data_IF_769348393630
#
_entry.id   IF_769348393630
#
_cell.length_a   1.000
_cell.length_b   1.000
_cell.length_c   1.000
_cell.angle_alpha   90.00
_cell.angle_beta   90.00
_cell.angle_gamma   90.00
#
_symmetry.space_group_name_H-M   'P 1'
#
loop_
_entity.id
_entity.type
_entity.pdbx_description
1 polymer ?
#
# COMPACT_ATOMS: atom_id res chain seq x y z
N UNK A 1 -0.61 40.32 -14.67
CA UNK A 1 -1.30 38.86 -14.79
C UNK A 1 -1.07 37.59 -13.55
N UNK A 2 -2.03 37.98 -12.53
CA UNK A 2 -1.83 37.14 -11.10
C UNK A 2 -2.19 35.64 -12.09
N UNK A 3 -0.91 34.39 -11.26
CA UNK A 3 -1.39 33.36 -11.35
C UNK A 3 -2.46 32.55 -10.44
N UNK A 4 -3.43 32.56 -10.77
CA UNK A 4 -4.79 32.25 -10.07
C UNK A 4 -4.37 30.85 -9.13
N UNK A 5 -4.27 30.60 -8.21
CA UNK A 5 -4.81 29.71 -7.23
C UNK A 5 -3.86 28.08 -6.86
N UNK A 6 -2.80 28.77 -7.79
CA UNK A 6 -1.48 26.83 -7.73
C UNK A 6 -0.76 27.12 -6.41
N UNK A 7 -0.95 25.83 -6.05
CA UNK A 7 0.11 25.69 -4.59
C UNK A 7 1.21 25.87 -4.59
N UNK A 8 2.21 27.41 -4.33
CA UNK A 8 3.20 27.66 -4.62
C UNK A 8 4.15 27.01 -3.43
N UNK A 9 4.94 25.61 -4.25
CA UNK A 9 5.58 25.05 -3.67
C UNK A 9 6.96 25.41 -3.77
N UNK A 10 7.80 26.62 -4.30
CA UNK A 10 8.60 27.08 -4.66
C UNK A 10 8.62 27.76 -3.20
N UNK A 11 7.91 28.75 -2.61
CA UNK A 11 8.71 29.39 -1.30
C UNK A 11 8.59 28.26 -0.09
N UNK A 12 7.91 27.02 0.04
CA UNK A 12 8.34 26.22 1.12
C UNK A 12 9.38 24.98 0.67
N UNK A 13 10.10 24.77 -0.48
CA UNK A 13 10.69 24.27 -0.68
C UNK A 13 12.01 25.05 -0.55
N UNK A 14 12.33 26.39 -0.80
CA UNK A 14 13.32 27.25 -0.79
C UNK A 14 13.26 27.67 1.12
N UNK A 15 12.29 27.34 1.72
CA UNK A 15 12.88 27.40 3.33
C UNK A 15 12.96 25.81 4.33
N UNK A 16 12.84 24.90 3.08
CA UNK A 16 13.17 23.38 3.35
C UNK A 16 14.60 23.21 3.15
N UNK A 17 14.93 23.73 2.67
CA UNK A 17 16.48 23.42 1.84
C UNK A 17 17.34 25.02 1.98
N UNK A 18 16.84 25.60 3.06
CA UNK A 18 17.63 27.55 2.95
C UNK A 18 18.36 27.95 2.25
N UNK A 19 17.29 28.21 1.21
CA UNK A 19 17.52 28.70 -0.25
C UNK A 19 16.94 29.85 -0.05
N UNK A 20 17.70 31.16 -0.69
CA UNK A 20 17.19 32.71 -0.80
C UNK A 20 16.50 32.53 -1.74
N UNK A 21 15.33 33.38 -1.97
CA UNK A 21 14.21 33.64 -3.54
C UNK A 21 15.55 33.91 -4.81
N UNK A 22 16.50 34.59 -4.94
CA UNK A 22 16.91 34.70 -5.79
C UNK A 22 18.09 32.97 -6.00
N UNK A 23 18.21 32.51 -4.82
CA UNK A 23 18.65 31.06 -5.27
C UNK A 23 17.52 29.86 -5.69
N UNK A 24 16.17 30.16 -4.98
CA UNK A 24 15.40 29.28 -5.68
C UNK A 24 15.06 29.15 -7.03
N UNK A 25 14.33 30.08 -7.62
CA UNK A 25 14.54 30.12 -9.13
C UNK A 25 15.75 29.57 -9.87
N UNK A 26 17.13 29.68 -9.91
CA UNK A 26 18.27 28.98 -10.35
C UNK A 26 18.62 27.49 -9.82
N UNK A 27 18.04 27.05 -8.22
CA UNK A 27 17.96 25.99 -7.82
C UNK A 27 17.23 24.71 -7.72
N UNK A 28 16.06 25.43 -8.42
CA UNK A 28 15.24 24.21 -8.19
C UNK A 28 14.41 24.35 -9.68
N UNK A 29 15.02 22.81 -10.24
CA UNK A 29 14.49 22.59 -11.74
C UNK A 29 13.40 21.20 -11.58
N UNK A 30 12.39 21.72 -12.86
CA UNK A 30 11.66 20.16 -12.55
C UNK A 30 12.57 19.09 -13.45
N UNK A 31 12.31 18.05 -13.32
CA UNK A 31 13.09 16.92 -13.37
C UNK A 31 11.98 16.00 -14.65
N UNK A 32 11.26 16.66 -15.58
CA UNK A 32 10.01 15.93 -16.15
C UNK A 32 8.78 16.50 -16.13
N UNK A 33 7.61 16.40 -16.77
CA UNK A 33 6.41 16.70 -16.49
C UNK A 33 5.63 16.30 -15.27
N UNK A 34 4.57 17.38 -14.85
CA UNK A 34 4.17 17.10 -13.69
C UNK A 34 2.99 15.50 -14.07
N UNK A 35 2.84 14.76 -12.99
CA UNK A 35 1.94 13.85 -13.58
C UNK A 35 0.48 13.62 -12.57
N UNK A 36 -0.57 13.60 -13.70
CA UNK A 36 -1.70 13.84 -12.84
C UNK A 36 -2.91 12.76 -13.13
N UNK A 37 -4.15 12.91 -12.58
CA UNK A 37 -5.25 11.70 -12.81
C UNK A 37 -5.63 11.60 -14.65
N UNK A 38 -5.33 11.82 -15.55
CA UNK A 38 -5.06 11.40 -16.66
C UNK A 38 -4.12 10.37 -16.93
N UNK A 39 -3.33 10.32 -16.03
CA UNK A 39 -2.05 8.78 -15.98
C UNK A 39 -2.78 8.37 -15.42
N UNK A 40 -4.02 8.18 -14.31
CA UNK A 40 -3.80 6.87 -13.54
C UNK A 40 -4.27 7.16 -12.06
N UNK A 41 -3.67 8.48 -11.74
CA UNK A 41 -3.26 8.61 -10.28
C UNK A 41 -3.74 9.90 -9.14
N UNK A 42 -4.56 9.35 -7.90
CA UNK A 42 -5.30 10.06 -7.37
C UNK A 42 -4.76 11.87 -6.74
N UNK A 43 -3.31 11.72 -6.69
CA UNK A 43 -2.72 13.27 -6.44
C UNK A 43 -1.32 13.33 -7.49
N UNK A 44 -1.42 14.18 -7.70
CA UNK A 44 -0.29 15.24 -8.69
C UNK A 44 0.90 15.15 -8.04
N UNK A 45 1.90 14.84 -8.89
CA UNK A 45 3.38 14.49 -8.80
C UNK A 45 4.13 15.30 -9.75
N UNK A 46 5.45 15.79 -9.31
CA UNK A 46 6.42 16.57 -9.78
C UNK A 46 7.76 15.59 -9.54
N UNK A 47 9.00 15.20 -10.52
CA UNK A 47 10.77 14.86 -9.70
C UNK A 47 11.01 16.62 -9.79
N UNK A 48 11.66 17.12 -8.93
CA UNK A 48 12.80 18.14 -8.96
C UNK A 48 14.29 17.75 -8.38
N UNK A 49 14.99 18.61 -9.14
CA UNK A 49 16.48 18.91 -8.64
C UNK A 49 16.34 20.10 -7.59
N UNK A 50 17.11 19.69 -6.83
CA UNK A 50 17.56 21.07 -6.00
C UNK A 50 18.81 21.05 -5.72
N UNK A 51 19.66 22.36 -6.62
CA UNK A 51 20.92 22.25 -5.94
C UNK A 51 21.19 23.59 -4.84
N UNK A 52 22.01 22.53 -4.05
CA UNK A 52 22.58 23.37 -2.27
C UNK A 52 24.06 23.24 -2.46
N UNK A 53 24.55 24.04 -2.77
CA UNK A 53 26.36 24.53 -3.02
C UNK A 53 26.67 23.57 -4.01
N UNK A 54 27.74 22.60 -4.09
CA UNK A 54 28.12 21.48 -4.61
C UNK A 54 26.80 20.54 -4.63
N UNK A 55 25.93 20.25 -3.87
CA UNK A 55 25.26 19.42 -4.01
C UNK A 55 23.65 19.42 -4.47
N UNK A 56 23.88 18.31 -5.19
CA UNK A 56 22.34 18.14 -5.73
C UNK A 56 21.36 17.08 -5.03
N UNK A 57 20.45 17.54 -4.75
CA UNK A 57 19.09 16.98 -3.97
C UNK A 57 18.10 16.60 -4.92
N UNK A 58 18.00 14.90 -5.18
CA UNK A 58 16.56 14.52 -5.85
C UNK A 58 15.48 14.53 -5.42
N UNK A 59 14.30 15.26 -5.39
CA UNK A 59 12.85 14.99 -4.68
C UNK A 59 11.89 14.56 -5.50
N UNK A 60 11.10 14.09 -5.01
CA UNK A 60 9.40 13.47 -5.48
C UNK A 60 8.87 14.47 -4.45
N UNK A 61 7.81 14.93 -5.42
CA UNK A 61 6.74 15.83 -4.47
C UNK A 61 5.20 15.20 -5.33
N UNK A 62 5.11 14.80 -3.84
CA UNK A 62 3.32 14.23 -4.61
C UNK A 62 2.61 15.19 -3.65
N UNK A 63 1.46 15.56 -3.84
CA UNK A 63 0.14 17.02 -3.78
C UNK A 63 -1.18 16.92 -4.32
N UNK A 64 -2.23 17.55 -3.38
CA UNK A 64 -3.04 17.50 -3.89
C UNK A 64 -3.14 19.15 -3.84
N UNK A 65 -4.33 19.34 -4.53
CA UNK A 65 -4.65 21.11 -5.11
C UNK A 65 -5.99 20.92 -5.09
N UNK A 66 -7.01 21.66 -4.11
CA UNK A 66 -8.86 21.61 -4.35
C UNK A 66 -8.86 22.82 -4.61
N UNK A 67 -7.90 23.91 -5.36
CA UNK A 67 -8.51 24.95 -6.29
C UNK A 67 -7.85 24.54 -7.62
N UNK A 68 -7.58 23.63 -7.90
CA UNK A 68 -7.52 22.90 -9.55
C UNK A 68 -8.93 22.37 -9.60
N UNK A 69 -9.12 22.93 -11.07
CA UNK A 69 -10.24 23.01 -11.55
C UNK A 69 -10.41 21.66 -12.34
N UNK A 70 -9.11 20.65 -12.75
CA UNK A 70 -8.77 19.22 -13.34
C UNK A 70 -9.32 18.44 -12.72
N UNK A 71 -9.32 18.30 -11.39
CA UNK A 71 -9.54 17.38 -10.58
C UNK A 71 -10.67 16.94 -10.62
N UNK A 72 -11.94 17.22 -11.22
CA UNK A 72 -13.24 16.31 -11.61
C UNK A 72 -13.70 15.68 -10.27
N UNK A 73 -14.05 14.59 -10.28
CA UNK A 73 -14.71 13.86 -9.27
C UNK A 73 -13.34 13.54 -8.60
N UNK A 74 -12.16 12.82 -8.59
CA UNK A 74 -11.06 12.70 -7.78
C UNK A 74 -10.81 13.61 -6.56
N UNK A 75 -11.51 14.72 -6.70
CA UNK A 75 -11.41 15.77 -5.50
C UNK A 75 -11.72 15.13 -4.48
N UNK A 76 -13.03 14.52 -4.13
CA UNK A 76 -13.46 13.95 -3.27
C UNK A 76 -12.45 13.16 -2.47
N UNK A 77 -11.75 12.32 -3.44
CA UNK A 77 -11.11 11.27 -2.82
C UNK A 77 -9.82 11.87 -2.31
N UNK A 78 -9.18 13.27 -3.30
CA UNK A 78 -8.25 13.32 -2.69
C UNK A 78 -7.98 13.78 -1.17
N UNK A 79 -9.46 14.82 -0.78
CA UNK A 79 -9.91 15.39 0.11
C UNK A 79 -9.74 14.04 1.39
N UNK A 80 -10.11 12.77 1.12
CA UNK A 80 -10.23 12.22 2.13
C UNK A 80 -8.92 11.26 2.48
N UNK A 81 -8.02 10.30 0.95
CA UNK A 81 -6.92 10.16 0.86
C UNK A 81 -5.33 10.50 1.49
N UNK A 82 -5.31 11.79 0.61
CA UNK A 82 -4.27 12.39 0.64
C UNK A 82 -2.99 12.87 2.47
N UNK A 83 -4.53 13.76 2.92
CA UNK A 83 -4.59 13.96 4.71
C UNK A 83 -3.90 12.35 4.89
N UNK A 84 -4.42 11.19 5.02
CA UNK A 84 -4.07 10.29 5.62
C UNK A 84 -2.56 9.68 5.14
N UNK A 85 -2.02 10.22 3.67
CA UNK A 85 -1.10 9.85 3.62
C UNK A 85 0.08 10.76 4.32
N UNK A 86 -0.13 11.90 5.05
CA UNK A 86 0.68 12.79 5.32
C UNK A 86 0.45 12.10 6.61
N UNK A 87 -0.78 11.66 7.24
CA UNK A 87 -0.45 10.84 9.17
C UNK A 87 0.32 10.09 9.18
N UNK A 88 0.15 9.03 8.03
CA UNK A 88 0.94 7.98 8.09
C UNK A 88 3.07 8.51 8.27
N UNK A 89 2.87 9.53 7.70
CA UNK A 89 4.73 9.83 6.83
C UNK A 89 4.98 10.71 7.91
N UNK A 90 3.88 11.56 8.64
CA UNK A 90 4.42 12.54 9.64
C UNK A 90 4.25 11.76 10.78
N UNK A 91 3.69 10.68 10.71
CA UNK A 91 3.60 10.20 12.68
C UNK A 91 3.60 9.00 12.45
N UNK A 92 3.57 7.60 11.66
CA UNK A 92 3.21 6.41 12.09
C UNK A 92 4.85 6.17 11.56
N UNK A 93 5.42 6.59 10.25
CA UNK A 93 6.44 6.15 9.89
C UNK A 93 7.45 6.54 10.63
N UNK A 94 7.72 7.50 11.12
CA UNK A 94 9.39 8.18 11.94
C UNK A 94 9.13 7.44 13.22
N UNK A 95 7.63 7.46 13.71
CA UNK A 95 7.47 6.30 14.87
C UNK A 95 8.21 5.05 15.24
N UNK A 96 7.47 4.34 13.70
CA UNK A 96 8.41 2.63 13.71
C UNK A 96 9.35 3.18 13.13
N UNK A 97 10.67 3.94 12.36
CA UNK A 97 11.36 4.04 12.00
C UNK A 97 12.82 4.20 13.70
N UNK A 98 12.09 5.43 14.25
CA UNK A 98 12.50 5.80 15.61
C UNK A 98 12.59 4.36 16.56
N UNK A 99 12.00 3.62 16.56
CA UNK A 99 11.54 2.50 17.52
C UNK A 99 12.76 1.17 16.71
N UNK A 100 12.91 0.91 15.99
CA UNK A 100 13.25 0.12 14.92
C UNK A 100 15.26 0.62 15.13
N UNK A 101 15.47 1.98 14.43
CA UNK A 101 16.73 2.47 14.87
C UNK A 101 17.23 1.80 16.57
N UNK A 102 16.03 2.83 17.69
CA UNK A 102 16.71 2.87 19.03
C UNK A 102 16.70 1.26 20.01
N UNK A 103 16.13 0.09 19.14
CA UNK A 103 16.06 -1.34 19.27
C UNK A 103 17.74 -1.93 18.03
N UNK A 104 18.47 -0.97 17.77
CA UNK A 104 19.46 -2.16 16.91
C UNK A 104 19.03 -2.60 15.69
N UNK A 105 17.63 -2.14 14.69
CA UNK A 105 17.30 -3.24 13.57
C UNK A 105 17.69 -2.35 12.59
N UNK A 106 18.23 -1.06 12.59
CA UNK A 106 18.35 -0.03 11.43
C UNK A 106 17.29 0.59 10.84
N UNK A 107 17.12 0.19 9.81
CA UNK A 107 15.90 1.65 8.78
C UNK A 107 15.00 0.35 8.49
N UNK A 108 13.42 0.06 9.03
CA UNK A 108 12.57 -0.38 8.06
C UNK A 108 12.34 -0.39 6.84
N UNK A 109 12.78 0.80 6.11
CA UNK A 109 12.86 0.48 4.58
C UNK A 109 11.54 1.25 4.10
N UNK A 110 11.22 2.23 4.44
CA UNK A 110 10.08 3.20 4.32
C UNK A 110 10.72 4.59 3.57
N UNK A 111 10.75 4.90 2.50
CA UNK A 111 10.89 6.31 1.44
C UNK A 111 11.03 7.28 2.96
N UNK A 112 12.29 8.01 2.63
CA UNK A 112 12.84 9.13 2.93
C UNK A 112 11.79 10.58 3.12
N UNK A 113 11.26 11.28 3.91
CA UNK A 113 9.84 11.70 3.72
C UNK A 113 10.76 13.12 4.48
N UNK A 114 11.02 14.66 3.74
CA UNK A 114 11.39 15.65 3.95
C UNK A 114 10.75 16.26 4.35
N UNK A 115 9.69 16.70 4.21
CA UNK A 115 8.33 17.28 4.65
C UNK A 115 7.43 16.84 4.33
N UNK A 116 6.42 16.57 5.19
CA UNK A 116 4.40 16.42 4.94
C UNK A 116 3.74 17.69 5.77
N UNK A 117 2.62 18.26 5.03
CA UNK A 117 1.78 19.19 5.27
C UNK A 117 0.45 18.63 4.76
N UNK A 118 -0.09 18.94 5.42
CA UNK A 118 -2.03 19.52 5.29
C UNK A 118 -1.95 21.00 5.47
N UNK A 119 -2.80 21.31 4.43
CA UNK A 119 -2.75 22.67 3.82
C UNK A 119 -4.26 23.20 3.55
N UNK A 120 -4.79 24.49 3.77
CA UNK A 120 -6.24 24.80 3.76
C UNK A 120 -6.79 24.20 2.09
N UNK A 121 -5.82 24.42 1.48
CA UNK A 121 -6.08 24.09 -0.04
C UNK A 121 -5.52 22.58 -0.50
N UNK A 122 -5.04 21.66 0.35
CA UNK A 122 -4.62 20.19 -0.16
C UNK A 122 -3.57 19.76 0.72
N UNK A 123 -2.88 19.03 0.27
CA UNK A 123 -1.68 18.37 0.86
C UNK A 123 -0.53 18.34 0.26
N UNK A 124 1.01 18.50 0.87
CA UNK A 124 2.15 18.10 -0.03
C UNK A 124 2.66 17.45 0.99
N UNK A 125 3.78 15.95 0.15
CA UNK A 125 4.86 15.58 0.57
C UNK A 125 6.19 15.65 0.10
N UNK A 126 7.23 16.10 0.66
CA UNK A 126 8.34 15.82 -0.13
C UNK A 126 9.36 14.63 0.22
N UNK A 127 9.77 13.84 -0.50
CA UNK A 127 10.63 12.82 -0.10
C UNK A 127 11.66 12.49 -1.17
N UNK A 128 12.35 11.40 -1.19
CA UNK A 128 13.05 11.09 -2.20
C UNK A 128 12.85 10.52 -3.21
N UNK A 129 13.73 10.89 -4.23
CA UNK A 129 13.28 10.57 -5.11
C UNK A 129 13.83 8.81 -5.63
N UNK A 130 13.32 7.37 -5.28
CA UNK A 130 13.60 6.77 -5.24
C UNK A 130 14.05 6.11 -6.53
N UNK A 131 13.58 6.96 -7.42
CA UNK A 131 14.20 6.35 -9.06
C UNK A 131 15.91 6.88 -9.25
N UNK A 132 16.06 8.11 -8.86
CA UNK A 132 17.27 8.55 -8.57
C UNK A 132 18.15 7.62 -7.54
N UNK A 133 17.49 7.10 -6.72
CA UNK A 133 18.08 6.22 -5.56
C UNK A 133 18.30 4.71 -5.98
N UNK A 134 17.92 4.77 -7.33
CA UNK A 134 18.12 3.00 -8.03
C UNK A 134 17.21 2.27 -7.85
N UNK A 135 15.91 2.76 -7.32
CA UNK A 135 14.84 1.68 -7.72
C UNK A 135 13.61 2.06 -8.76
N UNK A 136 13.09 0.97 -9.23
CA UNK A 136 12.09 0.65 -10.06
C UNK A 136 10.85 0.08 -9.69
N UNK A 137 9.93 0.45 -10.56
CA UNK A 137 8.66 0.08 -10.65
C UNK A 137 8.40 -1.70 -10.64
N UNK A 138 7.82 -2.41 -9.68
CA UNK A 138 8.00 -3.57 -9.61
C UNK A 138 6.95 -4.42 -10.63
N UNK A 139 7.74 -5.32 -11.49
CA UNK A 139 6.40 -6.26 -12.67
C UNK A 139 5.07 -6.31 -12.32
N UNK A 140 4.28 -6.27 -13.09
CA UNK A 140 2.94 -6.82 -12.74
C UNK A 140 2.74 -8.37 -12.85
N UNK A 141 3.74 -9.16 -12.67
CA UNK A 141 3.96 -10.47 -12.38
C UNK A 141 5.36 -10.60 -11.67
N UNK A 142 5.38 -10.82 -10.65
CA UNK A 142 6.14 -10.73 -9.90
C UNK A 142 6.86 -12.53 -9.61
N UNK A 143 8.05 -13.03 -9.50
CA UNK A 143 8.84 -13.78 -9.34
C UNK A 143 9.04 -13.99 -8.44
N UNK A 144 10.04 -15.27 -7.40
CA UNK A 144 9.47 -15.70 -6.12
C UNK A 144 10.76 -15.16 -5.27
N UNK A 145 11.83 -14.38 -5.87
CA UNK A 145 12.60 -13.37 -5.58
C UNK A 145 12.49 -11.98 -4.97
N UNK A 146 11.46 -11.32 -6.27
CA UNK A 146 11.02 -10.06 -6.43
C UNK A 146 9.53 -10.41 -5.14
N UNK A 147 8.78 -11.36 -5.05
CA UNK A 147 7.82 -11.49 -4.06
C UNK A 147 8.50 -11.57 -2.61
N UNK A 148 9.68 -12.28 -2.27
CA UNK A 148 10.07 -12.16 -1.07
C UNK A 148 10.72 -10.89 -0.88
N UNK A 149 11.69 -9.99 -1.49
CA UNK A 149 11.60 -8.85 -1.15
C UNK A 149 10.88 -8.11 -0.37
N UNK A 150 9.16 -8.17 -1.42
CA UNK A 150 7.92 -7.47 -1.63
C UNK A 150 7.67 -7.73 0.09
N UNK A 151 8.02 -9.27 0.79
CA UNK A 151 7.31 -9.51 2.08
C UNK A 151 8.17 -9.28 2.98
N UNK A 152 9.48 -9.43 2.72
CA UNK A 152 10.45 -9.00 3.77
C UNK A 152 10.43 -7.56 3.86
N UNK A 153 9.97 -6.48 3.05
CA UNK A 153 9.68 -5.07 3.53
C UNK A 153 8.47 -4.98 4.45
N UNK A 154 7.29 -5.34 4.08
CA UNK A 154 6.49 -5.47 4.98
C UNK A 154 6.17 -6.07 6.38
N UNK A 155 6.90 -7.38 6.64
CA UNK A 155 7.39 -7.62 7.32
C UNK A 155 8.10 -7.58 8.51
N UNK A 156 8.99 -6.33 7.72
CA UNK A 156 10.02 -5.10 9.01
C UNK A 156 8.86 -3.98 9.12
N UNK A 157 8.58 -3.17 8.43
CA UNK A 157 6.85 -2.40 9.14
C UNK A 157 6.12 -3.03 9.99
N UNK A 158 6.13 -4.38 9.80
CA UNK A 158 4.78 -5.14 10.96
C UNK A 158 5.79 -5.19 11.55
N UNK A 159 7.21 -5.76 11.54
CA UNK A 159 7.69 -5.66 13.06
C UNK A 159 7.80 -4.80 13.96
N UNK A 160 8.21 -3.50 13.31
CA UNK A 160 8.66 -2.22 13.59
C UNK A 160 7.07 -1.73 14.26
N UNK A 161 6.00 -2.09 13.69
CA UNK A 161 4.53 -2.02 14.21
C UNK A 161 4.51 -2.59 15.91
N UNK A 162 4.77 -3.41 15.88
CA UNK A 162 4.67 -4.71 17.02
C UNK A 162 5.37 -4.21 18.22
N UNK A 163 6.99 -3.77 17.70
CA UNK A 163 8.06 -3.87 18.95
C UNK A 163 7.25 -2.14 19.31
N UNK A 164 6.62 -1.07 18.09
CA UNK A 164 6.33 0.48 18.99
C UNK A 164 5.30 0.21 20.08
N UNK A 165 4.42 -0.68 19.43
CA UNK A 165 3.16 -1.15 20.19
C UNK A 165 3.33 -1.69 21.76
N UNK A 166 3.96 -2.51 21.85
CA UNK A 166 4.86 -3.15 22.69
C UNK A 166 6.08 -2.05 23.95
N UNK A 167 6.21 -1.27 23.16
CA UNK A 167 6.93 -0.31 24.16
C UNK A 167 6.44 1.09 24.82
N UNK A 168 5.16 1.01 23.59
CA UNK A 168 4.45 2.07 24.23
C UNK A 168 3.09 1.65 25.42
N UNK A 169 3.16 0.80 25.21
CA UNK A 169 2.32 -0.49 26.43
C UNK A 169 0.68 0.06 26.23
N UNK A 170 0.04 0.18 27.34
CA UNK A 170 -1.76 0.29 27.65
C UNK A 170 -1.85 1.60 27.04
N UNK A 171 -1.14 2.87 27.38
CA UNK A 171 -1.87 4.31 27.28
C UNK A 171 -2.03 4.74 25.08
N UNK A 172 -1.65 3.34 24.28
CA UNK A 172 -1.14 3.36 23.02
C UNK A 172 -1.81 2.51 21.78
N UNK A 173 -2.79 1.33 23.37
CA UNK A 173 -3.15 0.27 22.87
C UNK A 173 -4.90 0.84 21.83
N UNK A 174 -4.89 2.14 22.47
CA UNK A 174 -5.70 2.83 21.21
C UNK A 174 -5.43 3.08 19.77
N UNK A 175 -4.01 3.62 19.70
CA UNK A 175 -3.99 3.87 18.01
C UNK A 175 -3.23 2.72 18.12
N UNK A 176 -2.80 1.73 18.28
CA UNK A 176 -1.98 0.50 17.59
C UNK A 176 -3.28 -1.03 18.10
N UNK A 177 -4.44 -0.63 18.57
CA UNK A 177 -5.36 -2.02 18.75
C UNK A 177 -6.55 -2.08 17.67
N UNK A 178 -7.08 -2.53 18.41
CA UNK A 178 -8.45 -3.11 17.61
C UNK A 178 -9.31 -2.15 17.24
N UNK A 179 -9.14 -1.03 18.15
CA UNK A 179 -10.49 -0.27 18.68
C UNK A 179 -9.56 1.60 18.01
N UNK A 180 -8.56 1.46 17.45
CA UNK A 180 -7.90 2.47 16.25
C UNK A 180 -9.06 3.14 15.68
N UNK A 181 -9.05 4.71 15.63
CA UNK A 181 -9.31 5.21 14.94
C UNK A 181 -9.01 4.91 13.12
N UNK A 182 -7.90 4.09 13.27
CA UNK A 182 -7.16 3.73 11.60
C UNK A 182 -8.15 1.97 11.64
N UNK A 183 -8.83 1.64 12.48
CA UNK A 183 -9.28 -0.01 12.38
C UNK A 183 -9.76 -0.06 10.63
N UNK A 184 -10.43 0.81 10.58
CA UNK A 184 -11.55 1.02 9.28
C UNK A 184 -10.90 1.59 7.89
N UNK A 185 -9.63 1.10 8.02
CA UNK A 185 -8.80 0.82 6.92
C UNK A 185 -8.86 1.76 5.42
N UNK A 186 -9.83 1.14 4.60
CA UNK A 186 -10.24 1.80 2.97
C UNK A 186 -12.19 2.05 3.38
N UNK A 187 -12.44 1.37 4.80
CA UNK A 187 -13.97 1.19 4.79
C UNK A 187 -14.46 2.60 5.56
N UNK A 188 -13.68 3.57 6.33
CA UNK A 188 -13.83 4.36 6.86
C UNK A 188 -13.78 6.11 5.80
N UNK A 189 -13.24 5.77 4.89
CA UNK A 189 -13.35 6.73 4.26
C UNK A 189 -14.51 7.42 3.42
N UNK A 190 -15.22 7.92 3.86
CA UNK A 190 -16.19 8.90 3.49
C UNK A 190 -16.41 9.55 1.97
N UNK A 191 -15.29 9.63 1.46
CA UNK A 191 -15.16 9.59 0.06
C UNK A 191 -16.31 8.90 -1.35
N UNK A 192 -16.55 7.92 -1.23
CA UNK A 192 -17.86 7.07 -1.55
C UNK A 192 -19.01 7.20 -1.49
N UNK A 193 -19.14 7.98 -0.51
CA UNK A 193 -20.49 8.28 0.29
C UNK A 193 -21.26 6.73 0.64
N UNK A 194 -20.53 5.46 0.34
CA UNK A 194 -21.04 4.34 0.25
C UNK A 194 -19.65 3.43 0.65
N UNK A 195 -20.25 2.17 1.81
CA UNK A 195 -19.45 1.60 2.74
C UNK A 195 -19.37 0.51 1.22
N UNK A 196 -18.05 -0.55 1.86
CA UNK A 196 -18.05 -1.30 0.72
C UNK A 196 -19.29 -2.63 0.45
N UNK A 197 -20.10 -2.87 1.85
CA UNK A 197 -21.27 -3.39 1.69
C UNK A 197 -21.81 -3.17 0.85
N UNK A 198 -22.42 -1.63 0.45
CA UNK A 198 -23.10 -1.31 -0.09
C UNK A 198 -22.96 -1.23 -1.61
N UNK A 199 -21.33 -1.07 -1.82
CA UNK A 199 -20.52 -1.35 -3.57
C UNK A 199 -20.81 -2.72 -3.91
N UNK A 200 -20.34 -3.71 -3.03
CA UNK A 200 -20.09 -5.28 -2.82
C UNK A 200 -21.67 -5.55 -4.22
N UNK A 201 -22.61 -5.75 -4.27
CA UNK A 201 -23.77 -6.43 -4.87
C UNK A 201 -23.73 -5.69 -6.32
N UNK A 202 -23.07 -4.20 -6.57
CA UNK A 202 -22.86 -3.85 -8.10
C UNK A 202 -21.82 -3.88 -8.92
N UNK A 203 -20.83 -4.29 -7.67
CA UNK A 203 -19.25 -4.89 -7.86
C UNK A 203 -19.46 -6.49 -8.66
N UNK A 204 -20.40 -7.67 -7.50
CA UNK A 204 -20.45 -8.91 -7.82
C UNK A 204 -20.93 -8.84 -9.23
N UNK A 205 -22.06 -8.09 -9.47
CA UNK A 205 -23.00 -8.37 -11.02
C UNK A 205 -22.06 -7.91 -12.35
N UNK A 206 -21.55 -6.76 -12.26
CA UNK A 206 -20.33 -6.50 -13.02
C UNK A 206 -19.21 -7.46 -12.97
N UNK A 207 -18.48 -7.89 -12.15
CA UNK A 207 -17.64 -9.04 -12.21
C UNK A 207 -17.95 -10.22 -12.92
N UNK A 208 -19.20 -10.80 -12.52
CA UNK A 208 -19.52 -12.14 -12.92
C UNK A 208 -20.31 -12.27 -14.85
N UNK A 209 -20.20 -11.18 -15.09
CA UNK A 209 -20.66 -10.49 -16.37
C UNK A 209 -19.36 -10.05 -17.35
N UNK A 210 -17.88 -9.91 -16.65
CA UNK A 210 -17.39 -9.42 -17.78
C UNK A 210 -15.75 -10.57 -17.69
N UNK A 211 -15.69 -11.03 -16.06
CA UNK A 211 -14.17 -11.88 -16.00
C UNK A 211 -13.96 -13.09 -16.95
N UNK A 212 -14.83 -13.38 -17.08
CA UNK A 212 -14.97 -14.55 -17.97
C UNK A 212 -14.13 -14.26 -19.42
N UNK A 213 -14.28 -13.21 -20.12
CA UNK A 213 -13.85 -11.80 -21.00
C UNK A 213 -11.99 -12.10 -21.41
N UNK A 214 -11.78 -12.10 -20.17
CA UNK A 214 -10.21 -11.95 -19.21
C UNK A 214 -9.19 -13.54 -19.49
N UNK A 215 -10.34 -14.37 -20.19
CA UNK A 215 -9.50 -15.75 -19.57
C UNK A 215 -9.69 -16.73 -20.56
N UNK A 216 -9.28 -17.72 -21.02
CA UNK A 216 -9.01 -18.54 -21.82
C UNK A 216 -9.45 -20.04 -22.05
N UNK A 217 -8.77 -20.61 -20.63
CA UNK A 217 -9.25 -21.73 -19.72
C UNK A 217 -10.62 -21.50 -19.29
N UNK A 218 -11.64 -22.98 -19.79
CA UNK A 218 -12.43 -23.00 -19.43
C UNK A 218 -13.07 -23.80 -18.24
N UNK A 219 -11.94 -24.40 -17.40
CA UNK A 219 -11.68 -25.35 -16.21
C UNK A 219 -11.09 -24.25 -15.46
N UNK A 220 -10.71 -22.64 -15.11
CA UNK A 220 -10.80 -21.96 -14.34
C UNK A 220 -11.52 -20.88 -14.33
N UNK A 221 -12.52 -20.80 -15.49
CA UNK A 221 -13.36 -19.85 -15.61
C UNK A 221 -14.80 -20.71 -14.77
N UNK A 222 -15.06 -22.35 -14.73
CA UNK A 222 -15.73 -22.94 -14.18
C UNK A 222 -15.72 -22.67 -12.50
N UNK A 223 -14.22 -23.12 -12.19
CA UNK A 223 -13.68 -22.81 -10.71
C UNK A 223 -14.39 -21.36 -10.53
N UNK A 224 -13.97 -20.58 -10.57
CA UNK A 224 -14.51 -19.09 -10.53
C UNK A 224 -16.52 -19.38 -9.71
N UNK A 225 -16.58 -19.44 -11.23
CA UNK A 225 -18.35 -19.67 -11.09
C UNK A 225 -18.96 -20.21 -10.30
N UNK A 226 -18.32 -21.55 -9.89
CA UNK A 226 -18.44 -22.47 -8.90
C UNK A 226 -17.86 -21.13 -7.79
N UNK A 227 -17.20 -20.82 -6.87
CA UNK A 227 -16.94 -20.21 -6.16
C UNK A 227 -17.81 -19.17 -5.91
N UNK A 228 -18.16 -18.43 -7.06
CA UNK A 228 -19.33 -16.89 -6.96
C UNK A 228 -20.44 -18.05 -6.50
N UNK A 229 -21.40 -18.95 -6.87
CA UNK A 229 -22.75 -19.37 -6.82
C UNK A 229 -22.41 -20.01 -5.36
N UNK A 230 -21.23 -20.19 -4.92
CA UNK A 230 -21.68 -20.75 -3.57
C UNK A 230 -21.55 -19.90 -1.61
N UNK A 231 -22.87 -19.26 -2.41
CA UNK A 231 -23.03 -18.27 -1.42
C UNK A 231 -22.14 -16.55 -1.38
N UNK A 232 -21.43 -16.59 -2.33
CA UNK A 232 -20.26 -15.68 -2.01
C UNK A 232 -20.79 -14.48 -1.73
N UNK A 233 -21.58 -13.80 -1.75
CA UNK A 233 -22.33 -12.84 -1.87
C UNK A 233 -22.44 -12.33 0.22
N UNK A 234 -22.64 -13.73 0.58
CA UNK A 234 -23.20 -13.66 1.85
C UNK A 234 -21.64 -14.00 2.61
N UNK A 235 -20.62 -14.55 2.17
CA UNK A 235 -19.22 -14.93 2.49
C UNK A 235 -18.61 -13.72 2.26
N UNK A 236 -18.42 -13.22 1.33
CA UNK A 236 -17.80 -11.72 1.20
C UNK A 236 -18.49 -10.28 2.05
N UNK A 237 -19.63 -10.29 2.14
CA UNK A 237 -20.29 -9.24 3.24
C UNK A 237 -19.71 -9.72 5.09
N UNK A 238 -19.47 -11.18 4.86
CA UNK A 238 -18.73 -11.44 6.23
C UNK A 238 -17.39 -11.23 6.34
N UNK A 239 -16.62 -11.62 5.46
CA UNK A 239 -15.63 -10.96 5.43
C UNK A 239 -15.48 -9.19 5.67
N UNK A 240 -16.15 -8.24 5.38
CA UNK A 240 -16.32 -7.12 5.22
C UNK A 240 -16.45 -6.69 6.76
N UNK A 241 -17.24 -7.22 7.38
CA UNK A 241 -17.50 -7.24 8.46
C UNK A 241 -17.02 -7.62 9.78
N UNK A 242 -16.46 -8.98 9.63
CA UNK A 242 -15.32 -9.15 10.21
C UNK A 242 -13.78 -8.53 11.03
N UNK A 243 -13.20 -7.78 9.81
CA UNK A 243 -12.59 -6.83 9.90
C UNK A 243 -13.30 -5.84 11.20
N UNK A 244 -13.83 -5.62 11.13
CA UNK A 244 -13.87 -4.49 12.53
C UNK A 244 -14.36 -5.48 14.11
N UNK A 245 -14.34 -6.55 14.14
CA UNK A 245 -14.12 -6.56 15.39
C UNK A 245 -12.71 -7.16 16.45
N UNK A 246 -13.48 -6.93 18.06
CA UNK A 246 -12.23 -6.12 18.78
C UNK A 246 -10.89 -7.29 18.91
N UNK A 247 -11.24 -8.55 18.95
CA UNK A 247 -10.08 -9.76 19.13
C UNK A 247 -9.23 -9.85 18.40
N UNK A 248 -9.29 -9.77 17.40
CA UNK A 248 -8.04 -9.93 16.20
C UNK A 248 -6.84 -9.50 16.59
N UNK A 249 -6.16 -10.09 15.81
CA UNK A 249 -4.44 -9.96 16.28
C UNK A 249 -4.59 -8.97 14.77
N UNK A 250 -4.31 -8.08 15.11
CA UNK A 250 -3.84 -6.60 14.18
C UNK A 250 -2.43 -6.16 14.49
N UNK A 251 -2.26 -5.72 12.97
CA UNK A 251 -1.10 -5.21 12.48
C UNK A 251 -1.42 -3.46 11.63
N UNK A 252 -0.16 -3.27 11.17
CA UNK A 252 -0.67 -2.14 10.21
C UNK A 252 -0.99 -2.39 8.59
N UNK A 253 -1.78 -2.10 8.08
CA UNK A 253 -1.89 -2.44 6.90
C UNK A 253 -1.88 -1.60 5.79
N UNK A 254 -1.24 -1.75 4.38
CA UNK A 254 -1.18 -0.65 3.61
C UNK A 254 -2.20 -1.00 3.36
N UNK A 255 -3.48 -1.29 3.07
CA UNK A 255 -4.29 -2.39 2.95
C UNK A 255 -4.78 -1.64 0.92
N UNK A 256 -3.73 -1.14 0.38
CA UNK A 256 -3.51 -1.05 -1.19
C UNK A 256 -2.05 -1.74 -1.44
N UNK A 257 -1.98 -2.88 -1.34
CA UNK A 257 -0.65 -3.38 -1.90
C UNK A 257 -1.05 -4.11 -2.58
N UNK A 258 -0.22 -3.86 -3.80
CA UNK A 258 -0.01 -4.01 -5.61
C UNK A 258 1.35 -3.71 -5.92
N UNK A 259 1.61 -4.49 -7.16
CA UNK A 259 3.07 -4.52 -7.90
C UNK A 259 2.96 -2.75 -7.91
N UNK A 260 2.42 -2.15 -8.19
CA UNK A 260 2.77 -0.58 -8.42
C UNK A 260 2.55 0.37 -7.47
N UNK A 261 2.76 -0.57 -6.30
CA UNK A 261 2.96 0.36 -5.04
C UNK A 261 4.54 -0.56 -4.48
N UNK A 262 4.98 -1.21 -5.31
CA UNK A 262 6.68 -1.59 -4.50
C UNK A 262 7.36 -1.05 -5.42
N UNK A 263 8.50 -0.32 -5.01
CA UNK A 263 9.24 0.05 -5.49
C UNK A 263 11.01 -1.24 -5.44
N UNK A 264 11.50 -1.90 -6.22
CA UNK A 264 12.68 -2.74 -6.12
C UNK A 264 13.98 -1.71 -6.74
N UNK A 265 14.69 -2.53 -5.86
CA UNK A 265 16.21 -2.16 -6.06
C UNK A 265 16.76 -3.51 -6.67
N UNK A 266 17.81 -3.38 -7.39
CA UNK A 266 18.55 -4.60 -8.41
C UNK A 266 19.90 -4.36 -7.72
N UNK A 267 20.87 -5.89 -7.82
CA UNK A 267 22.14 -5.61 -7.83
C UNK A 267 22.52 -5.88 -9.43
N UNK A 268 23.63 -5.39 -9.49
CA UNK A 268 24.95 -5.85 -10.72
C UNK A 268 24.25 -6.82 -11.44
N UNK A 269 23.71 -8.15 -11.26
CA UNK A 269 22.91 -9.08 -11.82
C UNK A 269 22.06 -8.88 -12.03
N UNK A 270 20.74 -7.72 -11.91
CA UNK A 270 19.66 -7.79 -12.18
C UNK A 270 18.93 -8.49 -10.81
N UNK A 271 19.43 -9.45 -9.69
CA UNK A 271 18.63 -9.70 -8.61
C UNK A 271 17.67 -8.52 -7.80
N UNK A 272 16.28 -8.93 -7.00
CA UNK A 272 16.05 -8.08 -6.13
C UNK A 272 16.62 -7.69 -5.11
N UNK A 273 16.87 -6.86 -4.28
CA UNK A 273 17.82 -6.76 -3.28
C UNK A 273 16.94 -6.28 -1.95
N UNK A 274 15.91 -5.04 -2.36
CA UNK A 274 15.50 -4.34 -1.24
C UNK A 274 14.44 -3.86 -2.09
N UNK A 275 13.23 -3.63 -1.12
CA UNK A 275 11.73 -3.19 -1.92
C UNK A 275 11.68 -1.91 -1.00
N UNK A 276 11.21 -0.41 -1.47
CA UNK A 276 10.13 0.67 -0.80
C UNK A 276 8.67 0.19 -0.68
N UNK A 277 7.96 0.13 -0.33
CA UNK A 277 6.19 0.36 0.05
C UNK A 277 6.25 1.67 -0.03
N UNK A 278 5.49 1.95 -1.33
CA UNK A 278 4.74 3.42 -1.32
C UNK A 278 3.76 3.37 -1.31
N UNK A 279 2.85 4.95 -1.33
CA UNK A 279 1.22 4.85 -1.56
C UNK A 279 0.48 4.62 -0.41
N UNK A 280 0.81 5.01 0.39
CA UNK A 280 0.30 4.83 2.05
C UNK A 280 -0.99 5.68 2.38
N UNK A 281 -1.73 5.95 1.26
CA UNK A 281 -2.66 6.88 1.54
C UNK A 281 -3.71 6.36 1.98
N UNK A 282 -4.05 4.87 2.04
CA UNK A 282 -4.87 4.31 2.69
C UNK A 282 -5.08 3.49 3.74
N UNK A 283 -3.77 3.47 4.51
CA UNK A 283 -3.67 2.36 5.40
C UNK A 283 -4.34 2.26 6.43
N UNK A 284 -4.04 1.36 7.40
CA UNK A 284 -5.14 1.10 8.31
C UNK A 284 -4.26 0.47 9.08
N UNK A 285 -5.18 0.01 10.49
CA UNK A 285 -5.15 -1.25 11.46
C UNK A 285 -5.82 -2.19 11.41
N UNK A 286 -5.56 -3.25 11.18
CA UNK A 286 -6.58 -4.50 10.42
C UNK A 286 -5.76 -6.16 10.93
N UNK A 287 -6.28 -6.88 10.27
CA UNK A 287 -5.00 -8.18 10.30
C UNK A 287 -4.25 -8.59 10.04
N UNK A 288 -3.07 -8.91 10.68
CA UNK A 288 -1.42 -9.05 10.80
C UNK A 288 -1.27 -8.99 9.32
N UNK A 289 -1.96 -10.07 8.35
CA UNK A 289 -1.92 -10.55 6.92
C UNK A 289 -3.07 -10.01 6.14
N UNK A 290 -3.48 -8.97 6.20
CA UNK A 290 -4.53 -8.41 5.23
C UNK A 290 -4.03 -8.00 3.96
N UNK A 291 -2.89 -7.27 3.87
CA UNK A 291 -2.10 -7.06 2.69
C UNK A 291 -1.67 -8.68 1.76
N UNK A 292 -1.85 -9.46 2.72
CA UNK A 292 -0.94 -10.86 1.65
C UNK A 292 -1.55 -11.14 0.37
N UNK A 293 -2.90 -11.51 0.69
CA UNK A 293 -4.36 -12.21 -0.17
C UNK A 293 -4.57 -11.23 -1.00
N UNK A 294 -4.61 -9.82 -1.04
CA UNK A 294 -4.50 -9.05 -2.17
C UNK A 294 -3.11 -8.67 -3.05
N UNK A 295 -2.21 -8.31 -2.50
CA UNK A 295 -0.71 -8.33 -3.27
C UNK A 295 -0.39 -9.76 -3.92
N UNK A 296 -0.66 -10.85 -3.21
CA UNK A 296 -0.39 -12.20 -4.06
C UNK A 296 -1.66 -12.28 -5.25
N UNK A 297 -2.50 -12.34 -5.40
CA UNK A 297 -3.64 -12.83 -6.08
C UNK A 297 -2.82 -11.30 -7.28
N UNK A 298 -2.78 -10.09 -7.63
CA UNK A 298 -2.77 -9.15 -8.00
C UNK A 298 -1.39 -8.79 -8.64
N UNK A 299 -0.07 -9.78 -8.18
CA UNK A 299 1.38 -9.10 -8.38
C UNK A 299 2.16 -10.46 -8.45
N UNK A 300 1.62 -11.50 -8.21
CA UNK A 300 2.69 -12.60 -8.39
C UNK A 300 2.52 -13.50 -9.60
N UNK A 301 3.28 -13.91 -10.48
CA UNK A 301 3.61 -15.09 -11.54
C UNK A 301 2.37 -16.26 -11.20
N UNK A 302 1.58 -16.27 -11.83
CA UNK A 302 0.34 -17.82 -12.00
C UNK A 302 1.05 -18.79 -11.56
N UNK A 303 2.47 -18.93 -12.56
CA UNK A 303 3.46 -20.22 -12.49
C UNK A 303 3.53 -20.57 -10.99
N UNK A 304 3.98 -19.20 -10.28
CA UNK A 304 3.90 -19.66 -8.69
C UNK A 304 3.71 -19.05 -7.64
N UNK A 305 2.09 -19.04 -8.10
CA UNK A 305 0.89 -18.69 -7.30
C UNK A 305 0.66 -19.46 -5.95
N UNK A 306 0.60 -21.12 -6.57
CA UNK A 306 0.21 -21.87 -5.47
C UNK A 306 1.13 -22.37 -4.72
N UNK A 307 1.97 -22.69 -5.34
CA UNK A 307 3.01 -23.60 -4.67
C UNK A 307 4.05 -22.58 -3.47
N UNK A 308 4.20 -20.80 -3.93
CA UNK A 308 4.45 -20.19 -3.27
C UNK A 308 3.97 -19.39 -2.45
N UNK A 309 2.93 -19.44 -1.98
CA UNK A 309 1.95 -18.84 -1.26
C UNK A 309 2.52 -18.89 0.65
N UNK A 310 2.30 -20.44 0.70
CA UNK A 310 2.36 -20.78 2.36
C UNK A 310 4.04 -20.17 2.39
N UNK A 311 4.99 -20.97 1.75
CA UNK A 311 6.68 -20.44 1.82
C UNK A 311 6.87 -19.19 2.06
N UNK A 312 6.09 -18.38 1.45
CA UNK A 312 6.33 -16.79 1.30
C UNK A 312 5.47 -16.38 2.71
N UNK A 313 4.18 -17.11 3.02
CA UNK A 313 4.17 -16.80 4.60
C UNK A 313 4.69 -16.88 5.74
N UNK A 314 5.38 -18.06 5.42
CA UNK A 314 6.62 -18.36 6.31
C UNK A 314 7.66 -17.73 6.54
N UNK A 315 8.19 -17.26 5.15
CA UNK A 315 9.62 -16.26 5.05
C UNK A 315 8.80 -14.94 6.13
N UNK A 316 7.50 -14.32 5.70
CA UNK A 316 7.19 -13.46 6.10
C UNK A 316 6.95 -13.25 8.04
N UNK A 317 6.11 -14.74 8.51
CA UNK A 317 6.18 -14.59 9.65
C UNK A 317 7.85 -14.76 10.44
N UNK A 318 8.40 -15.68 10.06
CA UNK A 318 9.76 -15.61 10.10
C UNK A 318 11.01 -14.19 10.63
N UNK A 319 10.38 -13.80 9.33
CA UNK A 319 11.25 -12.16 9.49
C UNK A 319 10.58 -11.30 10.86
N UNK A 320 9.29 -11.26 11.23
CA UNK A 320 8.95 -10.55 12.40
C UNK A 320 9.10 -11.31 13.06
N UNK A 321 8.99 -12.41 13.38
CA UNK A 321 9.59 -13.10 14.82
C UNK A 321 11.26 -12.88 15.27
N UNK A 322 11.84 -13.00 14.22
CA UNK A 322 13.27 -13.00 14.15
C UNK A 322 13.40 -11.27 14.66
N UNK A 323 13.02 -10.75 14.39
CA UNK A 323 13.19 -8.79 14.27
C UNK A 323 12.79 -8.55 15.58
N UNK A 324 11.44 -9.19 15.91
CA UNK A 324 10.92 -9.22 17.50
C UNK A 324 11.80 -9.47 18.62
N UNK A 325 12.24 -10.38 18.11
CA UNK A 325 13.16 -11.21 19.20
C UNK A 325 13.78 -10.70 19.58
N UNK A 326 15.05 -10.00 18.38
CA UNK A 326 15.89 -9.28 18.47
C UNK A 326 15.71 -7.88 19.08
N UNK A 327 14.56 -7.29 18.92
CA UNK A 327 14.18 -6.08 19.72
C UNK A 327 14.02 -6.10 20.95
N UNK A 328 12.80 -6.77 21.17
CA UNK A 328 12.84 -7.45 22.76
C UNK A 328 13.10 -8.31 23.58
N UNK A 329 13.99 -9.14 23.05
CA UNK A 329 14.33 -10.52 23.42
C UNK A 329 13.17 -11.06 24.16
N UNK A 330 12.09 -11.35 23.18
CA UNK A 330 10.89 -11.67 23.80
C UNK A 330 10.52 -12.76 22.77
N UNK A 331 9.99 -13.59 22.72
CA UNK A 331 9.11 -14.72 21.82
C UNK A 331 8.30 -13.80 21.33
N UNK A 332 7.80 -13.36 19.96
CA UNK A 332 6.71 -12.83 18.68
C UNK A 332 5.27 -13.86 19.50
N UNK A 333 4.21 -12.84 20.26
CA UNK A 333 2.79 -12.91 21.23
C UNK A 333 2.42 -13.84 20.24
N UNK A 334 2.07 -13.62 18.65
CA UNK A 334 1.39 -14.28 17.78
C UNK A 334 1.72 -15.98 17.46
N UNK A 335 1.02 -16.37 17.26
CA UNK A 335 1.05 -17.88 16.82
C UNK A 335 1.52 -18.07 15.36
N UNK A 336 2.57 -19.45 15.09
CA UNK A 336 2.14 -19.50 13.82
C UNK A 336 0.93 -19.84 13.30
N UNK A 337 0.02 -20.43 13.67
CA UNK A 337 -0.97 -21.20 12.89
C UNK A 337 -2.23 -20.12 12.82
N UNK A 338 -1.92 -18.86 13.88
CA UNK A 338 -2.78 -17.84 13.51
C UNK A 338 -2.26 -17.26 12.18
N UNK A 339 -1.42 -16.72 12.12
CA UNK A 339 -0.20 -16.31 11.21
C UNK A 339 -0.79 -17.22 9.81
N UNK A 340 -0.91 -18.28 9.51
CA UNK A 340 -1.25 -19.07 8.65
C UNK A 340 -2.86 -18.92 8.24
N UNK A 341 -3.30 -18.88 9.42
CA UNK A 341 -4.99 -19.06 9.27
C UNK A 341 -5.43 -17.54 8.43
N UNK A 342 -4.99 -16.68 9.07
CA UNK A 342 -5.21 -15.54 8.48
C UNK A 342 -4.49 -15.24 7.31
N UNK A 343 -3.13 -15.65 6.65
CA UNK A 343 -3.12 -15.27 5.76
C UNK A 343 -3.80 -16.07 4.73
N UNK A 344 -4.61 -17.65 4.70
CA UNK A 344 -5.11 -17.72 3.68
C UNK A 344 -6.67 -17.09 3.79
N UNK A 345 -6.76 -16.67 4.93
CA UNK A 345 -8.38 -15.73 5.06
C UNK A 345 -8.37 -14.71 3.81
N UNK A 346 -7.07 -13.80 4.36
CA UNK A 346 -6.84 -12.29 3.27
C UNK A 346 -6.97 -12.78 1.89
N UNK A 347 -6.50 -14.43 1.26
CA UNK A 347 -6.98 -14.52 0.07
C UNK A 347 -8.68 -14.23 -0.60
N UNK A 348 -9.31 -14.60 0.51
CA UNK A 348 -10.92 -14.14 0.36
C UNK A 348 -11.25 -12.56 0.25
N UNK A 349 -10.29 -12.16 1.09
CA UNK A 349 -10.59 -10.44 0.98
C UNK A 349 -10.17 -9.82 0.15
N UNK A 350 -8.51 -10.18 -0.64
CA UNK A 350 -8.13 -9.86 -2.15
C UNK A 350 -9.43 -10.48 -3.29
N UNK A 351 -9.81 -11.40 -3.27
CA UNK A 351 -11.09 -11.92 -3.78
C UNK A 351 -11.75 -10.62 -3.73
N UNK A 352 -12.62 -10.39 -2.54
CA UNK A 352 -13.34 -9.43 -2.42
C UNK A 352 -13.30 -7.95 -2.72
N UNK A 353 -12.23 -7.68 -2.43
CA UNK A 353 -11.98 -6.50 -3.24
C UNK A 353 -11.52 -6.31 -4.65
N UNK A 354 -11.47 -7.29 -5.41
CA UNK A 354 -11.60 -7.51 -6.93
C UNK A 354 -12.85 -7.60 -7.38
N UNK A 355 -13.89 -7.96 -6.86
CA UNK A 355 -15.12 -8.07 -7.26
C UNK A 355 -15.74 -6.87 -6.83
N UNK A 356 -15.65 -6.35 -5.51
CA UNK A 356 -16.05 -5.21 -5.26
C UNK A 356 -15.82 -3.95 -6.18
N UNK A 357 -14.65 -3.68 -6.66
CA UNK A 357 -13.90 -3.09 -8.01
C UNK A 357 -13.79 -3.31 -9.10
N UNK A 358 -14.90 -4.31 -9.70
CA UNK A 358 -14.74 -4.83 -11.01
C UNK A 358 -14.66 -3.68 -11.89
N UNK A 359 -15.24 -2.79 -11.80
CA UNK A 359 -14.75 -1.22 -12.78
C UNK A 359 -13.04 -1.31 -13.02
N UNK A 360 -12.48 -1.50 -12.64
CA UNK A 360 -10.62 -1.67 -12.26
C UNK A 360 -10.46 -2.76 -13.33
N UNK A 361 -11.01 -3.95 -13.05
CA UNK A 361 -10.67 -5.11 -13.89
C UNK A 361 -10.24 -4.17 -15.36
N UNK A 362 -10.72 -3.50 -16.53
CA UNK A 362 -9.98 -3.35 -17.72
C UNK A 362 -8.97 -2.25 -17.64
N UNK A 363 -8.61 -1.76 -16.33
CA UNK A 363 -7.28 -1.27 -15.94
C UNK A 363 -5.92 -1.59 -15.73
N UNK A 364 -6.27 -2.94 -14.87
CA UNK A 364 -5.34 -3.83 -14.52
C UNK A 364 -4.81 -4.39 -15.50
N UNK A 365 -3.28 -4.15 -15.02
CA UNK A 365 -2.07 -5.23 -16.22
C UNK A 365 -2.23 -6.65 -15.90
N UNK A 366 -2.04 -7.20 -17.17
CA UNK A 366 -2.20 -8.54 -17.03
C UNK A 366 -3.06 -9.51 -16.07
N UNK A 367 -4.39 -8.85 -15.88
CA UNK A 367 -5.63 -9.07 -15.61
C UNK A 367 -6.06 -10.69 -16.13
N UNK A 368 -5.49 -10.95 -16.81
CA UNK A 368 -5.29 -12.82 -17.36
C UNK A 368 -4.91 -13.15 -16.68
N UNK A 369 -3.57 -12.66 -16.03
CA UNK A 369 -2.42 -13.38 -14.91
C UNK A 369 -3.77 -13.43 -13.37
N UNK A 370 -4.10 -12.69 -12.94
CA UNK A 370 -4.76 -12.01 -11.48
C UNK A 370 -5.82 -13.32 -11.83
N UNK A 371 -7.23 -13.18 -12.86
CA UNK A 371 -7.74 -13.83 -12.60
C UNK A 371 -7.57 -15.87 -12.26
N UNK A 372 -6.39 -15.77 -13.04
CA UNK A 372 -5.69 -17.12 -13.30
C UNK A 372 -5.02 -17.43 -11.60
N UNK A 373 -4.72 -16.09 -11.00
CA UNK A 373 -4.29 -16.48 -9.77
C UNK A 373 -6.17 -16.94 -8.66
N UNK A 374 -6.72 -16.10 -9.16
CA UNK A 374 -8.31 -15.96 -8.34
C UNK A 374 -8.35 -18.01 -8.34
N UNK A 375 -8.64 -18.03 -9.53
CA UNK A 375 -9.13 -19.57 -9.80
C UNK A 375 -7.77 -20.65 -9.20
N UNK A 376 -7.39 -20.96 -9.44
CA UNK A 376 -5.86 -21.73 -8.81
C UNK A 376 -6.01 -21.88 -7.22
N UNK A 377 -6.10 -20.67 -6.56
CA UNK A 377 -5.72 -20.33 -5.25
C UNK A 377 -7.40 -20.76 -4.58
N UNK A 378 -8.35 -20.79 -5.52
CA UNK A 378 -9.70 -20.91 -4.62
C UNK A 378 -9.50 -22.75 -4.90
N UNK A 379 -8.93 -23.14 -6.14
CA UNK A 379 -8.86 -24.82 -6.16
C UNK A 379 -8.59 -25.30 -4.93
N UNK A 380 -6.88 -24.67 -4.88
CA UNK A 380 -5.95 -25.35 -3.87
C UNK A 380 -6.70 -25.19 -2.71
N UNK A 381 -6.67 -24.00 -1.93
CA UNK A 381 -7.21 -23.46 -0.61
C UNK A 381 -8.84 -23.80 -0.36
N UNK A 382 -9.54 -24.50 -1.16
CA UNK A 382 -10.94 -24.25 -1.01
C UNK A 382 -11.39 -23.61 -0.03
N UNK A 383 -11.48 -22.49 -0.87
CA UNK A 383 -12.21 -21.21 -0.92
C UNK A 383 -13.61 -21.19 -0.26
#
# INVERSE_FOLDING_TARGET
>A
METNGQMDFRAILSRLFSLTEDEADRCIASAGEEMTGETGFLSYRRRLKVKKGDSTINVFLKFSDTTRQDSGELKELMDCFCPRECLFYGTFAPLLERTASQLGLGSIGLPTVHLEMVLPTGTLIVMEDLGEAGFELAPATMNVAEARCVLSSLARVQAAFWLTKARLGSPASGLFGPQSPLSDGFFALSATKKSMDELLPAGFELFRREFAKYMTCDKRIAIINGYLDRDYLKKAQQVIKSGQEEREVVGITHSDLWYNNCMLSRDASGQPVECRLIDWQVFGIGRLTFDLGPFWISSIDNAIAVEQYLPCVELYDETIRSLYKTGLQQEFPVSKETIRQQAVQSLNWGITWLVTFAEMIPVLRRIDNVLNNVADLIEHFGL
#
